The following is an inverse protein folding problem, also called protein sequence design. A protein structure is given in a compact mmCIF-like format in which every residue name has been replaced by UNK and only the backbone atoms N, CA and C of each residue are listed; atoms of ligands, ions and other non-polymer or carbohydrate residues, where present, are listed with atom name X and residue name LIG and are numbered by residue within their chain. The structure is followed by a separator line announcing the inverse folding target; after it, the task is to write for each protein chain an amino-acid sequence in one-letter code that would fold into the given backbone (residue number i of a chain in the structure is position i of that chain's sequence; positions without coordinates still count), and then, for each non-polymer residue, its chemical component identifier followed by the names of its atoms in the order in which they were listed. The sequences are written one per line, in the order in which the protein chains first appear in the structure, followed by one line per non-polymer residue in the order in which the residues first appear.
data_IF_071110396399
#
_entry.id   IF_071110396399
#
_cell.length_a   1.000
_cell.length_b   1.000
_cell.length_c   1.000
_cell.angle_alpha   90.00
_cell.angle_beta   90.00
_cell.angle_gamma   90.00
#
_symmetry.space_group_name_H-M   'P 1'
#
loop_
_entity.id
_entity.type
_entity.pdbx_description
1 polymer ?
#
# COMPACT_ATOMS: atom_id res chain seq x y z
N UNK A 1 14.93 15.30 26.44
CA UNK A 1 14.66 15.37 25.68
C UNK A 1 14.01 14.67 24.65
N UNK A 2 13.76 14.89 24.08
CA UNK A 2 12.87 14.62 23.89
C UNK A 2 12.46 13.42 23.12
N UNK A 3 11.51 13.04 22.90
CA UNK A 3 10.76 12.60 22.28
C UNK A 3 9.30 12.87 21.69
N UNK A 4 8.96 14.20 21.40
CA UNK A 4 8.53 14.87 20.85
C UNK A 4 8.31 14.70 19.60
N UNK A 5 8.88 14.20 19.14
CA UNK A 5 9.11 14.23 17.60
C UNK A 5 8.95 12.80 16.90
N UNK A 6 8.91 11.50 17.74
CA UNK A 6 9.64 10.75 17.59
C UNK A 6 8.11 9.29 16.95
N UNK A 7 7.32 9.51 17.17
CA UNK A 7 5.55 8.81 17.07
C UNK A 7 4.98 9.66 15.79
N UNK A 8 5.40 9.15 14.71
CA UNK A 8 5.07 9.64 13.13
C UNK A 8 4.73 8.01 12.99
N UNK A 9 3.56 7.92 12.50
CA UNK A 9 3.01 6.50 12.29
C UNK A 9 3.88 6.34 10.88
N UNK A 10 3.99 4.92 10.75
CA UNK A 10 4.83 4.32 9.31
C UNK A 10 3.26 3.18 8.94
N UNK A 11 2.69 3.77 8.06
CA UNK A 11 1.70 2.94 7.02
C UNK A 11 2.08 2.96 5.38
N UNK A 12 1.88 1.32 5.46
CA UNK A 12 2.01 0.66 3.69
C UNK A 12 0.71 0.65 2.90
N UNK A 13 0.86 0.91 1.44
CA UNK A 13 -0.08 0.40 0.93
C UNK A 13 0.69 -0.01 -0.56
N UNK A 14 -0.12 -0.66 -1.73
CA UNK A 14 0.53 -0.86 -2.67
C UNK A 14 -0.77 -0.89 -3.92
N UNK A 15 0.06 -0.55 -5.07
CA UNK A 15 -0.95 -0.65 -5.99
C UNK A 15 -0.96 -2.34 -7.24
N UNK A 16 -1.81 -2.45 -7.40
CA UNK A 16 -1.72 -4.38 -7.40
C UNK A 16 -2.43 -4.13 -9.08
N UNK A 17 -2.00 -4.68 -9.99
CA UNK A 17 -2.51 -4.61 -11.20
C UNK A 17 -2.80 -6.18 -11.64
N UNK A 18 -3.51 -6.05 -12.44
CA UNK A 18 -3.58 -7.29 -13.09
C UNK A 18 -4.93 -7.08 -13.95
N UNK A 19 -4.80 -7.65 -15.23
CA UNK A 19 -5.32 -7.61 -16.52
C UNK A 19 -5.64 -6.07 -17.06
N UNK A 20 -4.90 -5.03 -16.81
CA UNK A 20 -5.17 -3.62 -16.68
C UNK A 20 -5.79 -2.98 -15.78
N UNK A 21 -6.51 -3.53 -14.44
CA UNK A 21 -7.27 -3.23 -13.01
C UNK A 21 -6.54 -3.21 -12.77
N UNK A 22 -7.44 -2.23 -11.79
CA UNK A 22 -5.98 -1.67 -10.67
C UNK A 22 -7.41 -2.71 -8.95
N UNK A 23 -6.91 -3.15 -8.12
CA UNK A 23 -7.50 -3.34 -6.60
C UNK A 23 -7.83 -2.29 -5.46
N UNK A 24 -8.60 -2.32 -5.83
CA UNK A 24 -8.97 -0.72 -4.84
C UNK A 24 -10.40 -1.08 -3.54
N UNK A 25 -10.04 -0.94 -2.66
CA UNK A 25 -11.56 -0.87 -1.83
C UNK A 25 -11.92 0.60 -0.81
N UNK A 26 -13.00 0.13 -0.97
CA UNK A 26 -14.34 1.50 -0.28
C UNK A 26 -14.43 1.54 1.08
N UNK A 27 -13.50 2.09 1.41
CA UNK A 27 -13.50 2.35 2.86
C UNK A 27 -14.73 2.81 3.40
N UNK A 28 -14.90 2.68 4.93
CA UNK A 28 -15.92 2.50 6.03
C UNK A 28 -16.00 3.58 7.37
N UNK A 29 -14.74 4.47 7.53
CA UNK A 29 -14.64 5.13 8.19
C UNK A 29 -12.92 6.34 7.87
N UNK A 30 -12.87 7.11 8.21
CA UNK A 30 -11.55 8.23 8.24
C UNK A 30 -12.36 9.23 7.30
N UNK A 31 -10.96 9.64 6.99
CA UNK A 31 -11.18 10.51 5.59
C UNK A 31 -11.46 10.37 4.71
N UNK A 32 -10.90 8.87 3.99
CA UNK A 32 -11.25 8.47 3.03
C UNK A 32 -12.74 7.21 2.81
N UNK A 33 -14.00 7.81 4.02
CA UNK A 33 -15.02 7.08 3.95
C UNK A 33 -15.87 7.17 2.64
N UNK A 34 -16.05 6.04 2.54
CA UNK A 34 -16.91 6.25 0.94
C UNK A 34 -16.10 6.19 0.15
N UNK A 35 -14.93 6.63 -0.16
CA UNK A 35 -13.76 6.97 -1.55
C UNK A 35 -13.49 5.38 -1.28
N UNK A 36 -13.17 4.98 -3.03
CA UNK A 36 -12.73 3.51 -3.10
C UNK A 36 -10.65 4.09 -3.23
N UNK A 37 -10.11 3.53 -2.28
CA UNK A 37 -8.48 3.43 -2.21
C UNK A 37 -7.74 2.14 -2.56
N UNK A 38 -6.73 2.78 -2.44
CA UNK A 38 -5.71 1.17 -2.49
C UNK A 38 -5.55 0.91 -1.15
N UNK A 39 -5.91 -0.69 -1.05
CA UNK A 39 -5.83 -1.17 0.41
C UNK A 39 -3.86 -0.92 1.16
N UNK A 40 -4.28 -1.07 2.17
CA UNK A 40 -3.20 -1.16 2.94
C UNK A 40 -3.26 -0.49 4.67
N UNK A 41 -2.17 -0.48 5.44
CA UNK A 41 -2.22 0.08 6.56
C UNK A 41 -0.84 0.07 7.48
N UNK A 42 -1.45 0.10 8.52
CA UNK A 42 0.15 0.33 9.59
C UNK A 42 0.83 -1.17 9.68
N UNK A 43 2.05 -0.43 9.57
CA UNK A 43 3.46 -1.81 9.96
C UNK A 43 3.47 -1.85 11.26
N UNK A 44 3.35 -2.94 12.24
CA UNK A 44 3.43 -3.35 13.27
C UNK A 44 4.47 -3.32 13.59
N UNK A 45 5.04 -3.43 15.02
CA UNK A 45 6.26 -3.40 15.78
C UNK A 45 7.02 -4.90 15.18
N UNK A 46 8.01 -5.22 15.04
CA UNK A 46 8.51 -6.04 14.31
C UNK A 46 8.68 -6.68 13.04
N UNK A 47 7.55 -6.31 12.16
CA UNK A 47 7.09 -6.39 10.60
C UNK A 47 8.26 -5.31 10.24
N UNK A 48 8.12 -6.13 8.64
CA UNK A 48 8.83 -4.85 7.97
C UNK A 48 8.00 -3.93 7.24
N UNK A 49 8.04 -3.01 6.60
CA UNK A 49 7.16 -2.42 5.62
C UNK A 49 6.45 -3.82 4.24
N UNK A 50 7.53 -4.65 4.25
CA UNK A 50 6.36 -5.25 2.66
C UNK A 50 5.72 -6.69 3.34
N UNK A 51 6.37 -7.10 4.80
CA UNK A 51 5.17 -7.59 5.75
C UNK A 51 3.68 -7.70 6.12
N UNK A 52 3.73 -6.55 6.70
CA UNK A 52 3.11 -5.11 6.95
C UNK A 52 1.85 -5.27 6.02
N UNK A 53 2.50 -5.22 4.34
CA UNK A 53 1.36 -4.99 3.24
C UNK A 53 0.97 -6.73 2.78
N UNK A 54 1.74 -7.23 2.94
CA UNK A 54 1.07 -8.36 2.45
C UNK A 54 0.10 -9.24 3.50
N UNK A 55 0.27 -8.69 4.93
CA UNK A 55 -0.82 -9.21 5.84
C UNK A 55 -1.86 -8.02 5.82
N UNK A 56 -2.11 -7.09 5.46
CA UNK A 56 -2.78 -6.05 5.52
C UNK A 56 -3.83 -6.72 4.11
N UNK A 57 -3.21 -6.54 3.17
CA UNK A 57 -4.03 -7.15 1.63
C UNK A 57 -4.41 -8.37 2.14
N UNK A 58 -4.12 -9.40 2.71
CA UNK A 58 -4.83 -10.67 3.48
C UNK A 58 -5.67 -10.32 4.15
N UNK A 59 -6.07 -9.50 5.06
CA UNK A 59 -7.17 -9.02 5.80
C UNK A 59 -7.91 -8.44 5.32
N UNK A 60 -7.85 -7.64 4.41
CA UNK A 60 -8.61 -6.64 3.98
C UNK A 60 -9.49 -6.83 2.93
N UNK A 61 -8.69 -7.96 2.11
CA UNK A 61 -9.10 -8.16 0.68
C UNK A 61 -9.06 -9.61 -0.18
N UNK A 62 -8.34 -10.47 0.81
CA UNK A 62 -8.07 -12.10 0.64
C UNK A 62 -7.20 -12.47 -0.35
N UNK A 63 -6.31 -11.31 -0.70
CA UNK A 63 -5.86 -11.23 -1.98
C UNK A 63 -4.31 -11.57 -1.64
N UNK A 64 -3.08 -12.21 -1.83
CA UNK A 64 -2.30 -12.28 -1.56
C UNK A 64 -1.05 -11.73 -2.37
N UNK A 65 -0.50 -10.85 -2.25
CA UNK A 65 0.20 -10.39 -3.47
C UNK A 65 1.75 -10.42 -2.86
N UNK A 66 2.51 -10.06 -3.90
CA UNK A 66 3.67 -9.87 -3.80
C UNK A 66 4.85 -8.60 -4.22
N UNK A 67 4.89 -7.80 -2.73
CA UNK A 67 5.90 -6.11 -3.17
C UNK A 67 6.73 -6.60 -3.77
N UNK A 68 7.09 -5.39 -4.81
CA UNK A 68 8.57 -5.62 -5.42
C UNK A 68 9.24 -4.21 -5.56
N UNK A 69 8.51 -3.05 -5.74
CA UNK A 69 9.35 -1.57 -5.69
C UNK A 69 8.95 -0.40 -5.23
N UNK A 70 9.19 0.05 -4.11
CA UNK A 70 8.53 1.09 -3.70
C UNK A 70 8.35 2.67 -4.81
N UNK A 71 7.50 2.90 -4.63
CA UNK A 71 6.93 3.83 -6.46
C UNK A 71 6.39 4.73 -5.59
N UNK A 72 6.52 5.06 -4.41
CA UNK A 72 5.64 6.61 -3.78
C UNK A 72 5.90 6.68 -2.49
N UNK A 73 6.43 7.91 -1.45
CA UNK A 73 5.97 8.07 -0.36
C UNK A 73 5.25 9.03 0.12
N UNK A 74 4.62 9.19 0.99
CA UNK A 74 3.54 10.90 1.07
C UNK A 74 3.86 11.00 2.59
N UNK A 75 4.62 12.22 2.77
CA UNK A 75 4.89 12.29 4.16
C UNK A 75 3.45 13.65 4.97
N UNK A 76 2.94 13.19 5.88
CA UNK A 76 1.79 14.84 6.44
C UNK A 76 2.44 14.36 7.79
N UNK A 77 1.88 15.21 9.13
CA UNK A 77 1.87 15.53 10.08
C UNK A 77 1.86 14.32 11.26
N UNK A 78 0.85 12.99 9.99
CA UNK A 78 1.10 11.63 11.02
C UNK A 78 1.55 11.17 10.66
N UNK A 79 1.89 10.11 9.25
CA UNK A 79 2.57 9.24 8.99
C UNK A 79 3.21 9.46 7.67
N UNK A 80 4.37 8.13 7.60
CA UNK A 80 4.92 8.14 6.33
C UNK A 80 3.95 7.03 5.67
N UNK A 81 3.81 7.29 4.77
CA UNK A 81 2.55 6.44 3.70
C UNK A 81 3.74 5.85 2.54
N UNK A 82 3.91 4.65 2.67
CA UNK A 82 4.88 4.23 1.74
C UNK A 82 3.98 3.44 0.41
N UNK A 83 4.60 3.59 -0.41
CA UNK A 83 3.56 2.74 -1.66
C UNK A 83 4.24 2.08 -2.37
N UNK A 84 3.82 0.76 -2.53
CA UNK A 84 4.64 0.07 -3.49
C UNK A 84 3.97 -0.46 -4.86
N UNK A 85 4.62 -0.78 -5.69
CA UNK A 85 4.24 -1.99 -6.76
C UNK A 85 4.05 -3.59 -6.21
N UNK A 86 3.27 -4.18 -6.15
CA UNK A 86 3.15 -4.99 -6.09
C UNK A 86 2.20 -5.98 -7.03
N UNK A 87 2.47 -7.72 -7.36
CA UNK A 87 2.03 -7.86 -8.63
C UNK A 87 1.16 -9.26 -7.31
N UNK A 88 -0.03 -9.62 -8.31
CA UNK A 88 -0.86 -10.40 -7.79
C UNK A 88 -0.64 -11.88 -7.64
N UNK A 89 -0.57 -12.48 -6.58
CA UNK A 89 -0.48 -14.09 -6.65
C UNK A 89 -1.26 -15.19 -6.25
N UNK A 90 -2.20 -14.77 -5.69
CA UNK A 90 -3.57 -15.67 -5.41
C UNK A 90 -4.63 -14.96 -4.61
N UNK A 91 -5.79 -15.50 -5.04
CA UNK A 91 -7.10 -15.15 -3.88
C UNK A 91 -8.33 -14.27 -4.86
N UNK A 92 -9.57 -13.98 -4.71
CA UNK A 92 -10.49 -13.55 -4.73
C UNK A 92 -10.82 -12.10 -4.50
N UNK A 93 -11.19 -10.97 -4.68
CA UNK A 93 -11.52 -9.95 -3.92
C UNK A 93 -12.58 -9.77 -3.26
N UNK A 94 -12.60 -10.22 -2.01
CA UNK A 94 -13.39 -10.11 -0.74
C UNK A 94 -13.38 -8.90 0.17
N UNK A 95 -14.36 -8.58 0.21
CA UNK A 95 -14.58 -7.45 1.51
C UNK A 95 -14.48 -8.09 2.51
N UNK A 96 -13.78 -7.47 4.06
CA UNK A 96 -13.80 -7.58 4.94
C UNK A 96 -15.29 -7.27 6.01
N UNK A 97 -16.20 -6.45 5.05
CA UNK A 97 -17.03 -6.16 5.57
C UNK A 97 -17.43 -5.17 7.15
N UNK A 98 -15.77 -4.48 7.54
CA UNK A 98 -15.39 -4.35 8.57
C UNK A 98 -14.73 -2.55 8.25
N UNK A 99 -13.35 -2.84 7.83
CA UNK A 99 -12.46 -1.43 7.47
C UNK A 99 -12.74 -1.00 6.39
N UNK A 100 -13.72 -1.85 5.10
CA UNK A 100 -14.21 -1.34 4.03
C UNK A 100 -15.30 -2.56 3.53
N UNK A 101 -16.38 -1.71 2.94
CA UNK A 101 -17.94 -2.46 2.16
C UNK A 101 -17.33 -2.94 1.26
N UNK A 102 -16.39 -2.78 0.24
CA UNK A 102 -16.32 -3.15 -1.49
C UNK A 102 -14.98 -3.54 -1.34
N UNK A 103 -14.66 -4.60 -2.13
CA UNK A 103 -13.28 -4.84 -2.93
C UNK A 103 -13.53 -5.14 -4.37
N UNK A 104 -12.64 -4.73 -5.28
CA UNK A 104 -13.11 -4.54 -6.55
C UNK A 104 -11.82 -4.51 -7.27
N UNK A 105 -11.98 -5.06 -8.76
CA UNK A 105 -11.05 -5.06 -9.63
C UNK A 105 -11.30 -3.91 -10.69
N UNK A 106 -10.84 -2.47 -11.11
CA UNK A 106 -11.59 -1.55 -11.27
C UNK A 106 -10.78 -1.30 -12.59
N UNK A 107 -10.97 -0.74 -13.41
CA UNK A 107 -10.22 -0.47 -15.04
C UNK A 107 -9.33 0.69 -14.78
N UNK A 108 -8.45 0.55 -15.09
CA UNK A 108 -7.49 1.64 -14.85
C UNK A 108 -7.84 3.06 -14.79
N UNK A 109 -8.46 3.04 -16.56
CA UNK A 109 -8.94 4.49 -17.10
C UNK A 109 -10.25 4.78 -16.23
N UNK A 110 -10.94 4.22 -15.95
CA UNK A 110 -12.35 4.20 -15.21
C UNK A 110 -11.52 4.83 -13.52
N UNK A 111 -10.70 4.41 -12.80
CA UNK A 111 -10.17 4.26 -11.75
C UNK A 111 -9.89 5.78 -12.06
N UNK A 112 -8.94 6.50 -12.92
CA UNK A 112 -8.55 7.64 -13.23
C UNK A 112 -9.72 8.61 -13.29
N UNK A 113 -10.50 8.39 -13.26
CA UNK A 113 -11.88 9.48 -13.92
C UNK A 113 -12.78 9.69 -13.20
N UNK A 114 -12.91 8.91 -11.93
CA UNK A 114 -13.82 8.53 -11.09
C UNK A 114 -13.56 9.94 -10.32
N UNK A 115 -15.02 9.91 -9.45
CA UNK A 115 -14.78 10.98 -7.97
C UNK A 115 -14.91 10.93 -7.28
N UNK A 116 -14.69 9.44 -6.91
CA UNK A 116 -14.93 8.93 -5.85
C UNK A 116 -13.45 7.83 -5.54
N UNK A 117 -12.76 7.68 -6.62
CA UNK A 117 -11.07 8.01 -6.03
C UNK A 117 -10.72 8.98 -5.93
N UNK A 118 -9.74 9.07 -4.72
CA UNK A 118 -8.83 10.46 -4.39
C UNK A 118 -7.58 10.67 -5.51
N UNK A 119 -7.37 12.01 -5.53
CA UNK A 119 -6.31 12.31 -6.05
C UNK A 119 -5.18 11.56 -5.68
N UNK A 120 -5.12 11.19 -4.44
CA UNK A 120 -3.77 10.52 -3.85
C UNK A 120 -4.15 9.11 -4.54
N UNK A 121 -4.58 8.55 -4.64
CA UNK A 121 -4.82 7.36 -5.14
C UNK A 121 -4.29 7.09 -6.61
N UNK A 122 -5.24 8.07 -7.57
CA UNK A 122 -4.82 8.54 -9.04
C UNK A 122 -3.28 8.64 -9.03
N UNK A 123 -2.72 9.32 -8.19
CA UNK A 123 -0.96 9.30 -8.65
C UNK A 123 -0.22 8.31 -8.48
N UNK A 124 -0.72 7.54 -7.08
CA UNK A 124 -0.32 6.15 -7.03
C UNK A 124 -0.19 5.21 -8.19
N UNK A 125 -1.77 5.15 -8.74
CA UNK A 125 -1.50 4.24 -9.92
C UNK A 125 -1.04 5.05 -11.04
N UNK A 126 -1.19 5.99 -11.32
CA UNK A 126 -0.08 6.66 -12.45
C UNK A 126 1.62 6.25 -12.31
N UNK A 127 1.69 6.77 -10.81
CA UNK A 127 3.07 5.94 -10.78
C UNK A 127 3.48 4.60 -10.91
N UNK A 128 2.33 3.37 -10.65
CA UNK A 128 2.59 2.42 -10.67
C UNK A 128 2.56 1.93 -12.26
N UNK A 129 1.58 2.88 -13.56
CA UNK A 129 1.50 2.47 -14.65
C UNK A 129 2.99 2.89 -15.11
N UNK A 130 3.87 3.87 -14.95
CA UNK A 130 4.96 4.45 -15.28
C UNK A 130 5.95 3.65 -15.43
N UNK A 131 7.10 3.58 -16.70
CA UNK A 131 8.25 2.85 -17.24
C UNK A 131 9.33 2.87 -15.94
N UNK A 132 8.78 3.95 -14.97
CA UNK A 132 10.08 4.27 -13.98
C UNK A 132 10.36 2.82 -13.09
N UNK A 133 11.37 2.11 -12.39
CA UNK A 133 11.64 1.08 -11.46
C UNK A 133 11.10 1.81 -10.29
N UNK A 134 11.29 2.58 -9.80
CA UNK A 134 11.35 3.08 -8.40
C UNK A 134 12.31 2.76 -7.85
N UNK A 135 12.43 2.36 -5.95
CA UNK A 135 13.31 1.45 -5.17
C UNK A 135 13.05 0.51 -5.59
N UNK A 136 14.14 -0.07 -5.31
CA UNK A 136 14.25 -1.75 -5.58
C UNK A 136 15.07 -2.43 -4.58
N UNK A 137 14.21 -3.56 -4.08
CA UNK A 137 14.51 -4.45 -2.86
C UNK A 137 16.28 -5.00 -2.99
N UNK A 138 17.13 -4.56 -1.91
CA UNK A 138 18.94 -4.79 -2.09
C UNK A 138 18.91 -5.75 -1.00
N UNK A 139 19.33 -6.69 -0.99
CA UNK A 139 20.03 -7.66 0.21
C UNK A 139 21.06 -6.88 0.85
N UNK A 140 21.01 -6.92 2.58
CA UNK A 140 21.77 -6.19 3.06
C UNK A 140 21.91 -6.82 4.61
N UNK A 141 23.09 -7.03 4.68
CA UNK A 141 23.71 -7.64 6.23
C UNK A 141 23.29 -6.71 7.35
N UNK A 142 22.64 -6.37 7.73
CA UNK A 142 22.94 -5.43 9.27
C UNK A 142 23.14 -6.02 10.42
N UNK A 143 22.66 -4.95 11.24
CA UNK A 143 23.15 -5.88 13.02
C UNK A 143 22.31 -6.46 13.50
N UNK A 144 22.31 -7.83 13.57
CA UNK A 144 21.19 -8.82 14.15
C UNK A 144 20.44 -8.72 15.21
N UNK A 145 20.96 -7.36 15.98
CA UNK A 145 20.38 -6.70 17.25
C UNK A 145 19.04 -6.06 16.41
N UNK A 146 18.89 -5.62 15.74
CA UNK A 146 17.87 -4.89 15.11
C UNK A 146 17.39 -5.32 13.61
N UNK A 147 17.78 -6.55 13.34
CA UNK A 147 16.78 -7.49 12.48
C UNK A 147 15.09 -7.41 12.83
N UNK A 148 14.27 -8.22 11.81
CA UNK A 148 14.68 -7.76 9.87
C UNK A 148 14.64 -6.62 9.26
N UNK A 149 15.68 -6.56 8.57
CA UNK A 149 15.81 -5.41 7.57
C UNK A 149 15.16 -5.44 6.30
N UNK A 150 14.90 -4.20 5.87
CA UNK A 150 14.65 -4.12 4.64
C UNK A 150 15.17 -3.26 3.39
N UNK A 151 15.87 -2.77 2.77
CA UNK A 151 16.83 -1.71 2.28
C UNK A 151 15.77 -1.90 0.75
N UNK A 152 15.32 -0.57 0.69
CA UNK A 152 15.18 -0.37 -1.08
C UNK A 152 15.83 0.75 -1.45
N UNK A 153 16.86 0.86 -3.01
CA UNK A 153 17.26 1.71 -3.30
C UNK A 153 17.20 1.70 -4.79
N UNK A 154 18.07 2.46 -5.05
CA UNK A 154 18.52 2.66 -7.17
C UNK A 154 19.50 1.41 -7.12
#
# INVERSE_FOLDING_TARGET
MGNENTNWGQSVTAVVIKENKVLLARHTYGGGKGMLIVPGGYVNSGETPQQALIREYMEETRIEIKPTNIIGIRFDMHDWYIAFRAEYVSGEATSDNDENSEVLWMDIEAALSRDDVPELTKILIQSAISKEDGLMYKEYQGNTKHSPYSLYCI
#
